data_IF_872749516297
#
_entry.id   IF_872749516297
#
_cell.length_a   1.000
_cell.length_b   1.000
_cell.length_c   1.000
_cell.angle_alpha   90.00
_cell.angle_beta   90.00
_cell.angle_gamma   90.00
#
_symmetry.space_group_name_H-M   'P 1'
#
loop_
_entity.id
_entity.type
_entity.pdbx_description
1 polymer ?
#
# COMPACT_ATOMS: atom_id res chain seq x y z
N UNK A 1 7.57 12.75 4.72
CA UNK A 1 6.53 13.75 4.03
C UNK A 1 6.03 13.08 3.32
N UNK A 2 4.72 14.00 2.49
CA UNK A 2 4.16 13.93 1.48
C UNK A 2 4.67 13.13 0.17
N UNK A 3 5.98 13.84 -0.62
CA UNK A 3 6.24 12.81 -1.40
C UNK A 3 7.05 12.04 -1.09
N UNK A 4 6.74 11.34 -0.21
CA UNK A 4 7.73 9.46 0.19
C UNK A 4 6.58 8.68 0.29
N UNK A 5 5.35 8.90 0.41
CA UNK A 5 4.46 8.53 0.23
C UNK A 5 3.93 7.28 -0.35
N UNK A 6 4.40 7.35 -1.95
CA UNK A 6 4.42 6.25 -2.64
C UNK A 6 5.69 5.25 -2.64
N UNK A 7 6.85 6.13 -2.60
CA UNK A 7 8.32 5.88 -2.40
C UNK A 7 8.72 4.27 -1.49
N UNK A 8 7.83 4.21 -0.25
CA UNK A 8 7.54 3.43 0.98
C UNK A 8 7.67 2.26 0.15
N UNK A 9 6.99 2.12 -0.80
CA UNK A 9 6.73 0.89 -1.98
C UNK A 9 7.82 0.44 -2.77
N UNK A 10 9.15 1.32 -2.94
CA UNK A 10 9.95 0.98 -3.86
C UNK A 10 11.17 -0.02 -2.95
N UNK A 11 11.58 -1.17 -3.82
CA UNK A 11 12.85 -2.10 -3.43
C UNK A 11 13.44 -0.88 -2.66
N UNK A 12 14.04 -1.47 -1.45
CA UNK A 12 15.25 -0.47 -0.93
C UNK A 12 14.26 0.73 -0.34
N UNK A 13 13.21 1.40 -0.20
CA UNK A 13 13.01 2.42 0.67
C UNK A 13 13.09 2.47 1.98
N UNK A 14 14.32 1.85 2.53
CA UNK A 14 14.86 1.86 4.14
C UNK A 14 13.80 1.33 4.97
N UNK A 15 12.88 0.95 4.71
CA UNK A 15 11.40 0.10 5.76
C UNK A 15 11.49 -1.42 5.42
N UNK A 16 12.64 -2.04 4.67
CA UNK A 16 12.45 -3.66 4.48
C UNK A 16 11.78 -3.52 3.27
N UNK A 17 11.48 -5.18 2.90
CA UNK A 17 10.95 -5.50 1.56
C UNK A 17 9.30 -5.52 1.73
N UNK A 18 9.11 -5.46 3.12
CA UNK A 18 7.67 -5.72 3.54
C UNK A 18 6.48 -4.70 2.32
N UNK A 19 6.65 -3.82 2.48
CA UNK A 19 5.93 -2.61 1.56
C UNK A 19 5.74 -3.04 0.35
N UNK A 20 6.93 -3.11 -0.33
CA UNK A 20 7.05 -3.63 -1.40
C UNK A 20 6.69 -4.95 -2.08
N UNK A 21 7.29 -6.34 -1.30
CA UNK A 21 6.21 -7.44 -1.82
C UNK A 21 4.75 -7.43 -1.64
N UNK A 22 4.35 -6.54 -0.45
CA UNK A 22 2.31 -6.19 -0.52
C UNK A 22 2.15 -5.42 -1.40
N UNK A 23 2.43 -4.42 -2.49
CA UNK A 23 2.43 -3.96 -3.61
C UNK A 23 2.45 -4.95 -4.73
N UNK A 24 3.86 -5.71 -4.99
CA UNK A 24 3.54 -6.69 -5.99
C UNK A 24 2.76 -7.66 -5.90
N UNK A 25 2.23 -8.74 -4.58
CA UNK A 25 1.16 -9.36 -4.37
C UNK A 25 -0.03 -8.56 -4.58
N UNK A 26 -0.58 -7.32 -4.36
CA UNK A 26 -1.68 -7.05 -4.84
C UNK A 26 -2.09 -6.79 -6.31
N UNK A 27 -0.71 -6.28 -6.99
CA UNK A 27 -0.97 -5.90 -8.25
C UNK A 27 -0.97 -7.44 -9.27
N UNK A 28 -0.68 -8.66 -8.58
CA UNK A 28 -1.17 -9.73 -9.31
C UNK A 28 -2.51 -9.98 -9.55
N UNK A 29 -3.33 -9.45 -8.44
CA UNK A 29 -4.55 -9.47 -8.34
C UNK A 29 -5.42 -8.25 -8.87
N UNK A 30 -4.72 -7.26 -9.90
CA UNK A 30 -5.54 -5.96 -9.84
C UNK A 30 -5.95 -5.20 -8.62
N UNK A 31 -5.10 -5.42 -7.47
CA UNK A 31 -5.83 -4.62 -6.69
C UNK A 31 -4.28 -3.23 -5.86
N UNK A 32 -4.83 -2.33 -5.18
CA UNK A 32 -3.61 -1.34 -5.04
C UNK A 32 -3.78 -0.93 -3.72
N UNK A 33 -2.55 -0.16 -3.39
CA UNK A 33 -2.61 0.10 -2.18
C UNK A 33 -1.52 1.28 -2.05
N UNK A 34 -2.61 2.52 -0.72
CA UNK A 34 -1.99 3.72 -1.21
C UNK A 34 -1.20 4.16 0.40
N UNK A 35 -0.90 4.65 1.11
CA UNK A 35 -0.91 5.37 2.47
C UNK A 35 -1.29 6.48 2.25
N UNK A 36 -2.06 6.87 2.74
CA UNK A 36 -2.94 8.29 3.13
C UNK A 36 -2.96 9.15 4.12
N UNK A 37 -2.31 8.37 4.88
CA UNK A 37 -2.34 8.88 6.76
C UNK A 37 -1.96 10.58 6.78
N UNK A 38 -2.12 11.06 7.81
CA UNK A 38 -1.44 12.76 7.72
C UNK A 38 -0.06 12.19 8.44
N UNK A 39 0.86 13.01 8.47
CA UNK A 39 2.10 12.68 8.57
C UNK A 39 2.02 13.13 10.43
N UNK A 40 2.01 12.83 11.30
CA UNK A 40 2.30 13.01 13.15
C UNK A 40 1.01 12.33 13.18
N UNK A 41 -0.68 11.90 12.84
CA UNK A 41 -1.06 11.24 12.87
C UNK A 41 -1.38 9.38 13.08
N UNK A 42 -0.10 9.51 12.81
CA UNK A 42 0.01 7.87 12.59
C UNK A 42 0.33 7.06 10.71
N UNK A 43 0.18 6.33 10.53
CA UNK A 43 0.29 5.42 8.89
C UNK A 43 -1.17 4.92 8.88
N UNK A 44 -1.52 5.20 7.46
CA UNK A 44 -2.96 4.80 7.11
C UNK A 44 -3.05 4.05 5.68
N UNK A 45 -3.28 2.93 5.20
CA UNK A 45 -3.10 1.99 4.03
C UNK A 45 -4.25 1.88 3.62
N UNK A 46 -4.63 2.63 2.66
CA UNK A 46 -5.89 1.78 1.61
C UNK A 46 -5.60 0.81 0.61
N UNK A 47 -6.38 -0.37 0.70
CA UNK A 47 -6.37 -1.20 -0.58
C UNK A 47 -7.74 -1.06 -1.40
N UNK A 48 -7.38 -0.59 -2.60
CA UNK A 48 -8.27 -0.80 -3.35
C UNK A 48 -8.49 -2.07 -3.73
N UNK A 49 -9.61 -2.85 -3.65
CA UNK A 49 -10.49 -4.07 -4.23
C UNK A 49 -11.22 -4.17 -5.39
N UNK A 50 -11.29 -4.70 -6.20
CA UNK A 50 -12.27 -4.81 -7.14
C UNK A 50 -13.39 -5.31 -6.79
N UNK A 51 -14.92 -4.84 -7.71
CA UNK A 51 -16.38 -5.01 -6.81
C UNK A 51 -15.97 -6.65 -6.41
N UNK A 52 -15.44 -7.94 -7.41
CA UNK A 52 -15.66 -8.82 -6.98
C UNK A 52 -14.62 -9.73 -6.51
N UNK A 53 -13.84 -8.96 -5.87
CA UNK A 53 -12.61 -9.59 -5.52
C UNK A 53 -12.34 -9.46 -3.94
N UNK A 54 -13.82 -9.56 -3.78
CA UNK A 54 -13.96 -9.57 -1.99
C UNK A 54 -15.57 -9.98 -1.66
N UNK A 55 -15.50 -10.23 -0.26
CA UNK A 55 -16.77 -11.15 0.14
C UNK A 55 -16.84 -10.99 1.90
N UNK A 56 -18.03 -10.19 2.06
CA UNK A 56 -18.65 -9.78 3.17
C UNK A 56 -19.46 -10.96 3.80
N UNK A 57 -19.09 -11.30 4.84
CA UNK A 57 -19.27 -12.86 5.90
C UNK A 57 -20.09 -12.90 6.65
#
# INVERSE_FOLDING_TARGET
PEGEKDKIFEYHAGGGLGLFFVREILSITDMTIREIGTPGDGARFVIHVLPDGYRIV
#
